data_IF_542911411237
#
_entry.id   IF_542911411237
#
_cell.length_a   1.000
_cell.length_b   1.000
_cell.length_c   1.000
_cell.angle_alpha   90.00
_cell.angle_beta   90.00
_cell.angle_gamma   90.00
#
_symmetry.space_group_name_H-M   'P 1'
#
loop_
_entity.id
_entity.type
_entity.pdbx_description
1 polymer ?
#
# COMPACT_ATOMS: atom_id res chain seq x y z
N UNK A 1 0.45 -6.95 -0.13
CA UNK A 1 1.98 -6.73 -0.37
C UNK A 1 2.85 -6.49 0.50
N UNK A 2 4.09 -7.30 0.37
CA UNK A 2 4.76 -6.84 1.36
C UNK A 2 5.56 -5.81 1.48
N UNK A 3 6.62 -5.56 2.22
CA UNK A 3 7.53 -4.67 2.72
C UNK A 3 9.30 -4.82 1.77
N UNK A 4 9.81 -3.72 1.86
CA UNK A 4 11.32 -4.26 1.54
C UNK A 4 11.81 -5.37 1.69
N UNK A 5 12.67 -6.04 0.62
CA UNK A 5 13.45 -7.00 0.88
C UNK A 5 12.98 -8.39 1.28
N UNK A 6 11.80 -8.41 1.71
CA UNK A 6 10.44 -9.27 1.68
C UNK A 6 10.04 -9.78 0.82
N UNK A 7 9.33 -11.14 0.61
CA UNK A 7 8.49 -11.62 -0.30
C UNK A 7 7.18 -12.02 0.59
N UNK A 8 6.14 -13.07 -0.39
CA UNK A 8 4.84 -13.43 -0.81
C UNK A 8 4.93 -14.74 0.63
N UNK A 9 6.00 -15.37 0.61
CA UNK A 9 6.16 -16.20 1.35
C UNK A 9 6.48 -15.93 3.26
N UNK A 10 6.99 -14.73 3.25
CA UNK A 10 6.85 -13.94 4.56
C UNK A 10 5.22 -13.41 5.50
N UNK A 11 4.45 -13.54 4.05
CA UNK A 11 2.82 -13.40 4.77
C UNK A 11 2.12 -14.36 4.98
N UNK A 12 2.66 -15.94 4.40
CA UNK A 12 1.85 -16.26 4.60
C UNK A 12 1.00 -17.00 5.99
N UNK A 13 1.90 -16.96 6.79
CA UNK A 13 1.36 -17.44 7.83
C UNK A 13 0.08 -16.36 8.68
N UNK A 14 0.83 -15.22 8.37
CA UNK A 14 -0.17 -14.12 8.67
C UNK A 14 -1.49 -13.98 7.65
N UNK A 15 -1.67 -14.77 6.51
CA UNK A 15 -2.37 -14.82 5.28
C UNK A 15 -3.65 -16.08 6.18
N UNK A 16 -2.75 -16.84 6.45
CA UNK A 16 -3.39 -18.14 6.99
C UNK A 16 -3.81 -17.84 8.27
N UNK A 17 -4.19 -16.89 9.40
CA UNK A 17 -4.45 -17.03 10.58
C UNK A 17 -5.55 -15.91 10.12
N UNK A 18 -5.62 -14.98 9.36
CA UNK A 18 -6.63 -14.03 9.00
C UNK A 18 -7.90 -15.15 7.84
N UNK A 19 -7.26 -15.87 7.26
CA UNK A 19 -8.50 -16.59 6.03
C UNK A 19 -9.35 -17.33 8.21
N UNK A 20 -9.14 -17.88 9.13
CA UNK A 20 -9.33 -18.46 10.18
C UNK A 20 -10.87 -17.05 10.11
N UNK A 21 -10.35 -15.84 10.44
CA UNK A 21 -11.57 -14.60 10.68
C UNK A 21 -12.36 -14.66 9.36
N UNK A 22 -11.65 -15.12 8.01
CA UNK A 22 -12.34 -14.29 6.81
C UNK A 22 -12.23 -15.55 5.63
N UNK A 23 -13.47 -16.62 6.03
CA UNK A 23 -13.45 -17.74 5.54
C UNK A 23 -13.87 -17.70 4.01
N UNK A 24 -14.82 -16.48 3.72
CA UNK A 24 -15.52 -16.29 2.49
C UNK A 24 -13.87 -15.37 1.59
N UNK A 25 -13.20 -15.35 1.98
CA UNK A 25 -11.84 -14.27 1.39
C UNK A 25 -10.74 -15.06 1.01
N UNK A 26 -10.34 -14.82 -0.33
CA UNK A 26 -9.01 -15.40 -0.72
C UNK A 26 -8.07 -14.60 -0.49
N UNK A 27 -6.92 -14.97 0.13
CA UNK A 27 -5.51 -13.72 -0.30
C UNK A 27 -4.57 -13.77 -1.09
N UNK A 28 -3.93 -13.14 -1.78
CA UNK A 28 -3.52 -13.42 -2.69
C UNK A 28 -2.06 -12.12 -2.35
N UNK A 29 -1.10 -13.22 -2.46
CA UNK A 29 0.43 -12.57 -1.91
C UNK A 29 1.71 -12.50 -3.27
N UNK A 30 1.60 -11.09 -3.34
CA UNK A 30 2.22 -10.70 -4.55
C UNK A 30 3.72 -10.56 -4.36
N UNK A 31 4.82 -11.36 -4.47
CA UNK A 31 5.97 -10.82 -4.46
C UNK A 31 6.56 -9.71 -5.61
N UNK A 32 7.21 -8.84 -5.12
CA UNK A 32 8.20 -7.42 -5.97
C UNK A 32 9.14 -8.18 -6.74
N UNK A 33 9.18 -7.55 -7.61
CA UNK A 33 10.39 -8.03 -8.46
C UNK A 33 11.94 -7.41 -7.62
N UNK A 34 12.83 -8.87 -8.19
CA UNK A 34 14.68 -8.12 -7.66
C UNK A 34 15.17 -7.03 -8.50
N UNK A 35 15.14 -6.04 -7.56
CA UNK A 35 15.89 -4.77 -8.45
C UNK A 35 16.83 -4.36 -7.35
N UNK A 36 17.91 -3.66 -7.82
CA UNK A 36 18.83 -2.76 -7.15
C UNK A 36 17.89 -2.07 -6.24
N UNK A 37 18.63 -1.51 -5.21
CA UNK A 37 17.81 -0.68 -4.61
C UNK A 37 19.03 0.44 -3.53
N UNK A 38 18.79 1.72 -4.12
CA UNK A 38 19.56 2.81 -4.03
C UNK A 38 19.75 3.11 -2.29
N UNK A 39 19.14 3.16 -1.25
CA UNK A 39 19.63 2.86 -0.01
C UNK A 39 19.79 1.97 0.98
N UNK A 40 20.46 0.51 0.06
CA UNK A 40 20.64 -0.07 0.12
C UNK A 40 22.32 -0.48 -0.90
N UNK A 41 22.50 0.69 -0.83
CA UNK A 41 24.37 0.92 -1.64
C UNK A 41 23.86 0.10 -2.96
N UNK A 42 22.68 -0.46 -3.27
CA UNK A 42 22.37 -0.85 -5.02
C UNK A 42 22.07 -2.33 -5.16
N UNK A 43 22.52 -3.12 -3.73
CA UNK A 43 22.07 -4.39 -3.37
C UNK A 43 20.27 -5.07 -4.11
N UNK A 44 20.65 -5.64 -4.88
CA UNK A 44 19.69 -6.52 -5.30
C UNK A 44 18.63 -6.88 -4.65
N UNK A 45 17.46 -7.07 -4.61
CA UNK A 45 16.35 -7.32 -3.41
C UNK A 45 15.27 -7.35 -4.14
N UNK A 46 13.77 -8.15 -3.80
CA UNK A 46 12.81 -7.81 -4.07
C UNK A 46 11.97 -6.25 -3.18
N UNK A 47 11.72 -5.45 -4.55
CA UNK A 47 11.39 -4.23 -4.37
C UNK A 47 10.13 -3.98 -5.03
N UNK A 48 9.05 -3.53 -4.56
CA UNK A 48 7.96 -2.27 -5.56
C UNK A 48 8.42 -0.97 -6.16
N UNK A 49 9.15 -0.21 -5.88
CA UNK A 49 10.40 0.51 -6.45
C UNK A 49 11.28 0.96 -5.87
N UNK A 50 12.08 2.14 -6.17
CA UNK A 50 13.65 2.09 -5.87
C UNK A 50 13.38 3.20 -4.73
N UNK A 51 13.95 3.02 -3.81
CA UNK A 51 13.73 3.87 -2.06
C UNK A 51 15.04 4.65 -2.08
N UNK A 52 15.25 5.76 -2.43
CA UNK A 52 16.69 6.54 -2.22
C UNK A 52 16.91 7.13 -0.99
N UNK A 53 15.88 7.35 -0.16
CA UNK A 53 15.99 7.85 1.15
C UNK A 53 14.75 7.51 2.31
N UNK A 54 15.37 7.11 3.59
CA UNK A 54 14.35 6.78 4.27
C UNK A 54 13.79 8.14 5.54
N UNK A 55 14.19 9.17 4.64
CA UNK A 55 13.88 10.28 5.14
C UNK A 55 12.22 11.08 4.50
N UNK A 56 11.82 11.33 5.71
CA UNK A 56 10.32 11.19 5.60
C UNK A 56 9.72 12.50 4.37
N UNK A 57 10.70 13.82 4.17
CA UNK A 57 10.61 14.82 3.21
C UNK A 57 10.61 13.91 1.62
N UNK A 58 11.86 12.99 1.40
CA UNK A 58 12.04 12.36 0.43
C UNK A 58 11.25 10.95 -0.23
N UNK A 59 10.69 10.28 0.70
CA UNK A 59 9.66 9.56 0.86
C UNK A 59 8.11 9.76 0.05
N UNK A 60 8.37 11.19 0.28
CA UNK A 60 6.84 11.66 -0.79
C UNK A 60 7.42 12.10 -1.95
N UNK A 61 8.73 12.16 -2.29
CA UNK A 61 9.17 13.11 -3.62
C UNK A 61 9.40 11.48 -4.78
N UNK A 62 10.19 10.62 -4.29
CA UNK A 62 10.73 9.84 -5.22
C UNK A 62 10.15 8.44 -5.03
N UNK A 63 9.55 7.34 -6.17
CA UNK A 63 9.32 6.06 -5.84
C UNK A 63 9.25 5.74 -7.26
N UNK A 64 10.98 5.51 -8.19
CA UNK A 64 11.03 5.08 -9.28
C UNK A 64 10.56 3.37 -9.32
N UNK A 65 10.18 3.39 -10.23
CA UNK A 65 9.69 2.35 -10.93
C UNK A 65 8.42 1.80 -10.10
N UNK A 66 7.42 3.04 -9.60
CA UNK A 66 5.94 2.71 -8.83
C UNK A 66 5.12 2.39 -9.71
N UNK A 67 5.50 3.22 -11.01
CA UNK A 67 4.06 2.86 -12.04
C UNK A 67 3.96 1.70 -13.03
N UNK A 68 5.34 0.68 -12.73
CA UNK A 68 5.77 -0.73 -13.22
C UNK A 68 5.04 -1.58 -12.49
N UNK A 69 5.01 -1.55 -10.80
CA UNK A 69 4.86 -2.13 -10.21
C UNK A 69 3.33 -2.09 -9.89
N UNK A 70 2.34 -0.97 -10.08
CA UNK A 70 0.79 -0.94 -9.95
C UNK A 70 0.62 -1.08 -11.07
N UNK A 71 0.91 -1.28 -12.71
CA UNK A 71 0.57 -1.95 -13.72
C UNK A 71 0.51 -3.32 -13.34
N UNK A 72 1.58 -3.85 -12.92
CA UNK A 72 1.49 -5.61 -12.40
C UNK A 72 0.40 -5.71 -11.37
N UNK A 73 0.17 -4.80 -10.19
CA UNK A 73 -0.74 -5.36 -9.34
C UNK A 73 -1.79 -5.39 -9.94
N UNK A 74 -2.70 -4.06 -10.68
CA UNK A 74 -3.31 -3.77 -11.42
C UNK A 74 -4.04 -5.19 -12.35
N UNK A 75 -2.28 -5.84 -12.81
CA UNK A 75 -2.70 -6.72 -13.95
C UNK A 75 -3.35 -8.50 -12.66
N UNK A 76 -2.66 -8.61 -11.69
CA UNK A 76 -2.92 -9.45 -11.10
C UNK A 76 -4.92 -9.20 -10.83
N UNK A 77 -4.88 -8.04 -10.24
CA UNK A 77 -6.60 -7.79 -10.00
C UNK A 77 -7.38 -8.00 -10.95
N UNK A 78 -6.81 -7.38 -12.42
CA UNK A 78 -7.79 -7.86 -13.53
C UNK A 78 -8.00 -9.24 -13.69
N UNK A 79 -6.65 -10.36 -13.66
CA UNK A 79 -6.40 -11.81 -13.77
C UNK A 79 -7.76 -12.54 -12.54
N UNK A 80 -7.56 -11.63 -11.56
CA UNK A 80 -8.84 -12.43 -10.45
C UNK A 80 -10.31 -12.07 -10.65
N UNK A 81 -10.72 -10.67 -11.08
CA UNK A 81 -11.86 -10.76 -11.74
C UNK A 81 -12.19 -11.74 -12.42
N UNK A 82 -11.64 -11.88 -13.67
CA UNK A 82 -12.03 -12.37 -14.81
C UNK A 82 -11.78 -13.62 -14.42
N UNK A 83 -11.02 -14.46 -13.51
CA UNK A 83 -11.26 -15.84 -12.85
C UNK A 83 -12.23 -16.28 -11.85
N UNK A 84 -12.90 -15.24 -11.42
CA UNK A 84 -13.85 -15.51 -10.00
C UNK A 84 -15.24 -14.89 -10.24
N UNK A 85 -15.09 -13.84 -11.01
CA UNK A 85 -16.50 -12.93 -11.54
C UNK A 85 -16.73 -12.02 -10.34
N UNK A 86 -15.70 -11.44 -9.32
CA UNK A 86 -15.99 -10.68 -8.74
C UNK A 86 -15.74 -9.37 -9.24
N UNK A 87 -16.22 -8.35 -8.52
CA UNK A 87 -15.78 -6.86 -8.76
C UNK A 87 -14.70 -5.67 -8.10
N UNK A 88 -13.89 -5.27 -8.39
CA UNK A 88 -13.13 -4.30 -7.99
C UNK A 88 -13.44 -3.93 -6.41
N UNK A 89 -14.99 -3.53 -5.95
CA UNK A 89 -15.84 -3.13 -4.82
C UNK A 89 -15.75 -4.68 -3.87
N UNK A 90 -15.55 -5.88 -4.08
CA UNK A 90 -15.00 -7.01 -3.78
C UNK A 90 -13.98 -7.30 -2.84
N UNK A 91 -12.66 -6.12 -3.44
CA UNK A 91 -11.53 -6.32 -3.56
C UNK A 91 -10.85 -5.43 -2.38
N UNK A 92 -10.04 -5.56 -1.44
CA UNK A 92 -9.18 -5.19 -0.57
C UNK A 92 -7.56 -5.07 -1.46
N UNK A 93 -7.12 -3.89 -0.94
CA UNK A 93 -5.61 -3.24 -1.34
C UNK A 93 -5.02 -3.39 -0.15
N UNK A 94 -4.19 -4.38 0.43
CA UNK A 94 -3.45 -4.43 1.87
C UNK A 94 -2.04 -4.32 1.71
N UNK A 95 -1.09 -3.89 2.56
CA UNK A 95 0.20 -3.88 2.17
C UNK A 95 0.84 -2.99 3.58
N UNK A 96 1.95 -3.35 3.69
CA UNK A 96 3.21 -3.29 4.58
C UNK A 96 4.18 -2.46 4.69
N UNK A 97 4.82 -1.31 4.81
CA UNK A 97 5.78 -0.42 4.86
C UNK A 97 5.75 0.19 2.94
N UNK A 98 6.31 -0.28 2.20
CA UNK A 98 6.78 -0.20 0.74
C UNK A 98 5.44 -0.77 0.47
N UNK A 99 5.01 -1.55 0.35
CA UNK A 99 3.58 -2.36 0.06
C UNK A 99 2.41 -1.87 0.86
N UNK A 100 2.39 -0.90 1.86
CA UNK A 100 1.49 0.09 2.51
C UNK A 100 1.27 1.23 1.55
N UNK A 101 2.69 1.54 1.16
CA UNK A 101 2.24 3.10 -0.30
C UNK A 101 1.90 2.53 -0.97
N UNK A 102 2.35 1.04 -2.05
CA UNK A 102 1.49 0.04 -2.96
C UNK A 102 -0.05 0.87 -2.70
N UNK A 103 -0.57 0.13 -1.61
CA UNK A 103 -2.32 0.00 -1.64
C UNK A 103 -2.48 1.44 -1.66
N UNK A 104 -1.67 2.30 -0.76
CA UNK A 104 -2.50 3.93 -1.46
C UNK A 104 -2.41 3.80 -2.88
N UNK A 105 -0.68 3.93 -3.54
CA UNK A 105 -0.98 4.09 -5.27
C UNK A 105 -1.78 3.35 -6.05
N UNK A 106 -2.10 2.29 -5.45
CA UNK A 106 -2.86 1.77 -6.42
C UNK A 106 -4.48 2.12 -6.15
N UNK A 107 -4.94 1.70 -5.15
CA UNK A 107 -6.27 1.56 -4.44
C UNK A 107 -7.07 2.82 -4.88
N UNK A 108 -6.22 4.17 -4.60
CA UNK A 108 -6.90 5.30 -4.64
C UNK A 108 -6.71 6.22 -6.06
N UNK A 109 -6.34 5.84 -6.76
CA UNK A 109 -5.99 6.56 -8.63
C UNK A 109 -6.97 6.16 -9.41
N UNK A 110 -7.82 5.51 -9.02
CA UNK A 110 -8.67 4.65 -10.20
C UNK A 110 -9.72 5.66 -10.33
N UNK A 111 -9.83 6.04 -11.44
CA UNK A 111 -11.19 6.93 -12.40
C UNK A 111 -12.50 6.06 -11.90
N UNK A 112 -12.65 5.04 -12.94
CA UNK A 112 -13.70 4.18 -13.18
C UNK A 112 -14.40 3.19 -12.05
N UNK A 113 -13.58 2.67 -11.78
CA UNK A 113 -14.00 1.71 -10.11
C UNK A 113 -13.28 2.06 -8.71
N UNK A 114 -13.72 1.76 -8.20
CA UNK A 114 -13.26 2.03 -6.88
C UNK A 114 -12.75 0.83 -5.96
N UNK A 115 -12.01 0.50 -5.45
CA UNK A 115 -11.72 -0.75 -4.06
C UNK A 115 -12.50 -0.58 -3.10
N UNK A 116 -12.49 -2.07 -2.00
CA UNK A 116 -13.14 -2.12 -0.96
C UNK A 116 -12.80 -1.15 -0.11
N UNK A 117 -11.60 -1.34 0.00
CA UNK A 117 -11.02 -0.66 0.67
C UNK A 117 -9.61 -0.87 0.29
N UNK A 118 -8.37 0.21 1.17
CA UNK A 118 -7.17 0.13 1.35
C UNK A 118 -6.72 -0.08 2.83
N UNK A 119 -5.94 -0.60 3.15
CA UNK A 119 -5.37 -0.94 4.49
C UNK A 119 -3.74 -0.53 4.24
N UNK A 120 -3.25 0.19 4.64
CA UNK A 120 -1.63 0.43 5.28
C UNK A 120 -1.13 0.22 6.90
N UNK A 121 -0.46 -0.62 6.82
CA UNK A 121 0.35 -0.74 7.57
C UNK A 121 1.67 -0.20 7.71
N UNK A 122 2.21 0.68 8.54
CA UNK A 122 4.00 1.14 8.54
C UNK A 122 3.92 1.93 7.21
N UNK A 123 2.48 2.62 6.38
CA UNK A 123 3.28 3.00 5.44
C UNK A 123 3.62 4.58 5.37
N UNK A 124 3.20 4.40 3.96
CA UNK A 124 3.53 6.30 4.26
C UNK A 124 2.95 6.80 1.99
N UNK A 125 2.61 7.90 1.62
CA UNK A 125 2.34 8.10 0.81
C UNK A 125 3.01 8.46 -0.27
N UNK A 126 3.86 7.70 -1.33
CA UNK A 126 4.55 8.07 -2.18
C UNK A 126 4.46 9.16 -3.22
N UNK A 127 5.12 9.85 -3.71
CA UNK A 127 5.17 10.58 -4.51
C UNK A 127 3.71 11.67 -4.58
N UNK A 128 3.94 11.74 -3.04
CA UNK A 128 2.73 12.96 -2.86
C UNK A 128 2.16 14.18 -4.21
N UNK A 129 3.22 14.89 -4.08
CA UNK A 129 2.60 16.38 -4.96
C UNK A 129 2.20 16.05 -5.84
N UNK A 130 2.26 14.46 -6.59
CA UNK A 130 1.62 14.15 -8.15
C UNK A 130 0.79 13.13 -8.01
N UNK A 131 0.31 12.75 -6.60
CA UNK A 131 -0.34 11.54 -6.39
C UNK A 131 -2.42 12.25 -6.58
N UNK A 132 -3.44 11.22 -7.26
CA UNK A 132 -4.61 11.88 -7.51
C UNK A 132 -5.59 11.04 -7.10
N UNK A 133 -6.14 11.41 -5.85
CA UNK A 133 -7.25 10.66 -5.56
C UNK A 133 -8.41 10.99 -6.28
N UNK A 134 -8.72 9.71 -7.06
CA UNK A 134 -10.11 9.53 -7.59
C UNK A 134 -11.46 10.10 -7.38
N UNK A 135 -12.29 10.81 -7.83
CA UNK A 135 -14.01 10.68 -7.40
C UNK A 135 -14.02 9.26 -6.66
N UNK A 136 -14.13 8.51 -7.33
CA UNK A 136 -14.56 7.58 -7.57
C UNK A 136 -14.21 7.13 -5.85
N UNK A 137 -13.11 6.57 -5.46
CA UNK A 137 -12.12 6.34 -4.37
C UNK A 137 -12.54 7.39 -3.16
N UNK A 138 -12.71 8.58 -3.59
CA UNK A 138 -13.08 10.04 -2.76
C UNK A 138 -14.12 9.49 -1.49
N UNK A 139 -14.92 8.56 -2.42
CA UNK A 139 -16.44 8.81 -1.74
C UNK A 139 -16.82 7.03 -1.51
N UNK A 140 -15.99 6.27 -1.81
CA UNK A 140 -16.51 4.67 -1.83
C UNK A 140 -15.45 3.85 -1.59
N UNK A 141 -13.97 3.88 -1.20
CA UNK A 141 -12.96 3.13 -1.05
C UNK A 141 -12.53 4.02 1.06
N UNK A 142 -12.60 2.53 1.18
CA UNK A 142 -12.63 3.25 3.13
C UNK A 142 -11.02 2.78 3.50
N UNK A 143 -10.29 3.69 4.08
CA UNK A 143 -8.84 3.59 4.22
C UNK A 143 -8.60 3.36 5.83
N UNK A 144 -7.69 2.19 6.34
CA UNK A 144 -7.08 2.15 7.59
C UNK A 144 -5.92 2.40 7.28
N UNK A 145 -5.19 3.06 8.21
CA UNK A 145 -3.78 3.55 8.36
C UNK A 145 -3.27 2.69 10.18
N UNK A 146 -2.40 1.53 9.88
CA UNK A 146 -2.01 0.98 11.33
C UNK A 146 -0.42 1.44 11.18
N UNK A 147 0.10 2.44 12.62
CA UNK A 147 1.39 2.42 12.83
C UNK A 147 1.85 2.60 14.42
N UNK A 148 3.04 2.57 13.95
CA UNK A 148 3.60 2.59 15.29
C UNK A 148 4.52 4.08 15.64
N UNK A 149 3.98 4.69 16.68
CA UNK A 149 4.33 5.76 17.56
C UNK A 149 6.20 5.74 17.24
N UNK A 150 6.98 4.82 17.79
CA UNK A 150 8.26 4.71 17.85
C UNK A 150 9.01 4.04 17.04
N UNK A 151 8.21 3.94 15.84
CA UNK A 151 8.88 3.30 14.17
C UNK A 151 9.68 3.41 13.91
N UNK A 152 11.30 3.08 13.91
CA UNK A 152 12.55 3.77 13.89
C UNK A 152 12.84 3.57 11.90
N UNK A 153 11.56 3.23 11.31
CA UNK A 153 11.96 3.24 9.72
C UNK A 153 11.33 3.78 9.07
N UNK A 154 9.94 4.12 9.59
CA UNK A 154 9.06 5.09 8.96
C UNK A 154 8.59 5.66 9.65
N UNK A 155 9.10 7.44 9.70
CA UNK A 155 9.13 8.24 11.34
C UNK A 155 7.28 7.92 11.25
N UNK A 156 6.64 8.49 12.36
CA UNK A 156 5.50 8.31 12.69
C UNK A 156 4.67 9.83 11.96
N UNK A 157 5.56 11.02 11.98
CA UNK A 157 4.96 12.21 11.32
C UNK A 157 5.18 12.06 9.46
N UNK A 158 5.69 10.57 8.57
CA UNK A 158 5.19 10.60 7.54
C UNK A 158 3.71 9.52 7.48
N UNK A 159 3.41 8.90 8.78
CA UNK A 159 2.33 8.33 8.47
C UNK A 159 0.63 9.46 8.65
N UNK A 160 1.12 10.29 9.72
CA UNK A 160 0.46 11.63 10.04
C UNK A 160 0.37 12.33 9.07
N UNK A 161 1.32 13.02 7.92
CA UNK A 161 1.39 13.50 6.30
C UNK A 161 0.46 13.30 5.24
N UNK A 162 0.69 11.29 5.38
CA UNK A 162 -0.52 10.72 4.71
C UNK A 162 -1.49 10.81 4.82
N UNK A 163 -2.27 10.86 5.92
CA UNK A 163 -3.94 11.07 6.71
C UNK A 163 -3.80 12.27 6.02
N UNK A 164 -2.94 13.04 6.69
CA UNK A 164 -3.33 14.69 6.25
C UNK A 164 -3.23 15.08 5.02
N UNK A 165 -2.72 14.80 4.06
CA UNK A 165 -3.16 14.30 2.34
C UNK A 165 -4.34 13.93 1.82
N UNK A 166 -4.18 12.77 2.09
CA UNK A 166 -5.45 11.74 1.78
C UNK A 166 -6.73 13.05 1.73
N UNK A 167 -7.00 13.23 3.17
CA UNK A 167 -8.13 13.82 3.60
C UNK A 167 -8.09 15.31 3.11
N UNK A 168 -7.23 16.26 2.79
CA UNK A 168 -7.03 17.58 2.10
C UNK A 168 -7.27 17.22 0.74
N UNK A 169 -7.12 16.40 0.12
CA UNK A 169 -7.97 15.38 -1.25
C UNK A 169 -9.15 14.98 -1.23
N UNK A 170 -9.56 15.30 -0.15
CA UNK A 170 -11.32 14.84 -0.24
C UNK A 170 -11.28 13.46 0.14
N UNK A 171 -10.73 12.67 0.73
CA UNK A 171 -11.16 11.20 1.06
C UNK A 171 -11.91 11.69 2.08
N UNK A 172 -12.85 10.28 2.66
CA UNK A 172 -13.63 10.85 3.74
C UNK A 172 -14.14 10.00 4.58
N UNK A 173 -13.26 8.71 4.20
CA UNK A 173 -13.73 7.34 5.07
C UNK A 173 -12.33 7.53 5.93
N UNK A 174 -11.93 7.22 6.44
CA UNK A 174 -10.28 7.21 7.01
C UNK A 174 -10.45 6.87 8.84
N UNK A 175 -9.72 5.61 9.09
CA UNK A 175 -8.92 5.12 10.05
C UNK A 175 -7.55 5.26 10.56
N UNK A 176 -7.29 6.18 11.04
CA UNK A 176 -5.81 6.30 11.75
C UNK A 176 -5.60 5.65 12.88
N UNK A 177 -4.78 4.54 13.01
CA UNK A 177 -4.66 3.74 14.34
C UNK A 177 -3.06 4.26 14.86
N UNK A 178 -2.84 4.61 15.75
CA UNK A 178 -1.50 4.94 16.53
C UNK A 178 -1.11 3.81 17.14
N UNK A 179 -0.45 2.85 17.03
CA UNK A 179 -0.31 1.61 18.12
C UNK A 179 1.74 2.38 19.07
N UNK A 180 1.22 2.31 20.63
CA UNK A 180 2.38 2.67 21.62
C UNK A 180 2.12 4.02 21.89
N UNK A 181 0.85 4.63 21.90
CA UNK A 181 0.87 6.15 22.37
C UNK A 181 -0.40 5.62 23.65
N UNK A 182 0.29 5.83 25.14
CA UNK A 182 0.26 4.96 26.41
C UNK A 182 0.26 6.67 27.11
#
# INVERSE_FOLDING_TARGET
>A
MHGLGDTAEGWVDAARIWSRDFPSTRFILPTAKVQPVTINMGAPMPSWYDIKSLDSSRLETTAEGIEESAGRIKQIVAEEMASTGIDKKDIVLAGFSQGGAMSYWVGLQDEEESYAGVVAMSGYLPKASSFRLSKAAATSTPVIHCHGDSDPMVASEAAVATMDHLERAGLKDTTFIMWGAR
#
